data_IF_006467400275
#
_entry.id   IF_006467400275
#
_cell.length_a   1.000
_cell.length_b   1.000
_cell.length_c   1.000
_cell.angle_alpha   90.00
_cell.angle_beta   90.00
_cell.angle_gamma   90.00
#
_symmetry.space_group_name_H-M   'P 1'
#
loop_
_entity.id
_entity.type
_entity.pdbx_description
1 polymer ?
#
# COMPACT_ATOMS: atom_id res chain seq x y z
N UNK A 1 21.87 17.15 -5.88
CA UNK A 1 21.11 16.20 -4.99
C UNK A 1 20.44 15.34 -5.84
N UNK A 2 19.26 15.76 -6.79
CA UNK A 2 18.36 14.53 -7.38
C UNK A 2 19.07 13.86 -8.04
N UNK A 3 20.57 13.99 -8.47
CA UNK A 3 21.16 13.04 -9.48
C UNK A 3 21.51 11.70 -8.19
N UNK A 4 21.81 11.76 -7.01
CA UNK A 4 22.42 11.00 -6.18
C UNK A 4 21.41 9.50 -6.27
N UNK A 5 19.93 10.22 -5.86
CA UNK A 5 18.73 9.53 -5.65
C UNK A 5 18.44 8.68 -6.86
N UNK A 6 18.67 8.99 -7.96
CA UNK A 6 18.77 8.24 -9.31
C UNK A 6 19.58 7.03 -9.43
N UNK A 7 21.10 7.18 -9.03
CA UNK A 7 21.82 6.49 -8.99
C UNK A 7 21.45 5.34 -8.38
N UNK A 8 21.32 6.06 -7.18
CA UNK A 8 20.90 4.36 -5.73
C UNK A 8 19.53 4.04 -6.10
N UNK A 9 18.41 4.34 -6.90
CA UNK A 9 17.48 3.51 -7.86
C UNK A 9 18.21 2.77 -8.82
N UNK A 10 19.18 2.94 -9.20
CA UNK A 10 19.67 2.30 -10.62
C UNK A 10 20.45 1.25 -9.80
N UNK A 11 21.44 1.48 -8.83
CA UNK A 11 22.53 0.92 -8.58
C UNK A 11 21.63 -0.28 -7.41
N UNK A 12 20.56 0.00 -6.92
CA UNK A 12 19.89 -1.21 -6.10
C UNK A 12 18.68 -1.90 -7.01
N UNK A 13 18.30 -1.30 -7.81
CA UNK A 13 16.80 -2.23 -8.73
C UNK A 13 15.88 -1.79 -8.36
N UNK A 14 15.97 -0.96 -7.48
CA UNK A 14 14.31 -0.17 -6.93
C UNK A 14 13.35 -0.58 -7.57
N UNK A 15 13.05 0.06 -8.62
CA UNK A 15 11.97 -0.42 -9.98
C UNK A 15 11.52 -2.17 -9.78
N UNK A 16 12.61 -2.55 -10.10
CA UNK A 16 12.27 -4.22 -10.47
C UNK A 16 11.89 -4.79 -8.83
N UNK A 17 12.40 -4.23 -7.72
CA UNK A 17 12.02 -4.39 -6.23
C UNK A 17 10.25 -3.98 -6.18
N UNK A 18 10.37 -2.79 -6.60
CA UNK A 18 8.69 -2.01 -6.55
C UNK A 18 7.92 -3.04 -7.41
N UNK A 19 8.19 -3.49 -8.23
CA UNK A 19 7.16 -4.50 -9.35
C UNK A 19 6.98 -5.51 -8.39
N UNK A 20 8.32 -6.46 -7.97
CA UNK A 20 8.18 -7.52 -7.23
C UNK A 20 7.06 -7.31 -5.76
N UNK A 21 7.38 -6.46 -5.00
CA UNK A 21 6.72 -6.29 -3.46
C UNK A 21 5.52 -5.70 -4.15
N UNK A 22 5.20 -5.08 -4.99
CA UNK A 22 3.29 -4.54 -5.52
C UNK A 22 2.47 -6.12 -5.63
N UNK A 23 3.84 -6.72 -6.46
CA UNK A 23 2.70 -8.18 -7.08
C UNK A 23 2.17 -8.63 -5.56
N UNK A 24 3.37 -8.80 -4.69
CA UNK A 24 3.50 -10.04 -3.22
C UNK A 24 2.37 -9.15 -2.44
N UNK A 25 2.22 -8.06 -2.04
CA UNK A 25 1.38 -7.09 -1.69
C UNK A 25 -0.18 -7.44 -1.84
N UNK A 26 -0.31 -7.35 -3.51
CA UNK A 26 -1.92 -7.69 -3.92
C UNK A 26 -2.36 -9.31 -3.88
N UNK A 27 -1.27 -9.74 -3.87
CA UNK A 27 -1.40 -11.25 -3.75
C UNK A 27 -1.93 -11.74 -2.26
N UNK A 28 -1.11 -11.45 -1.68
CA UNK A 28 -1.32 -11.87 0.12
C UNK A 28 -2.75 -10.97 0.63
N UNK A 29 -3.04 -9.73 -0.04
CA UNK A 29 -4.34 -9.05 0.45
C UNK A 29 -5.46 -9.80 -0.44
N UNK A 30 -5.34 -10.58 -1.59
CA UNK A 30 -6.75 -10.77 -2.07
C UNK A 30 -6.67 -12.01 -1.61
N UNK A 31 -4.94 -13.16 -1.63
CA UNK A 31 -5.44 -14.33 -0.85
C UNK A 31 -6.09 -14.34 0.91
N UNK A 32 -5.86 -13.20 1.30
CA UNK A 32 -6.34 -13.14 2.86
C UNK A 32 -7.91 -13.13 2.83
N UNK A 33 -8.46 -12.63 1.41
CA UNK A 33 -10.00 -12.49 1.29
C UNK A 33 -10.99 -11.94 2.75
N UNK A 34 -10.51 -10.72 3.27
CA UNK A 34 -10.79 -10.03 4.04
C UNK A 34 -12.10 -9.80 3.90
N UNK A 35 -13.45 -10.21 4.75
CA UNK A 35 -14.90 -9.36 4.27
C UNK A 35 -14.99 -8.30 4.43
N UNK A 36 -14.15 -7.15 5.13
CA UNK A 36 -14.32 -5.96 4.99
C UNK A 36 -13.52 -4.67 3.37
N UNK A 37 -12.84 -5.39 2.85
CA UNK A 37 -12.14 -5.30 1.70
C UNK A 37 -13.18 -5.73 0.02
N UNK A 38 -13.54 -4.50 -0.10
CA UNK A 38 -14.53 -4.51 -1.16
C UNK A 38 -13.31 -5.29 -2.49
N UNK A 39 -12.14 -4.29 -2.55
CA UNK A 39 -11.43 -4.00 -3.04
C UNK A 39 -9.57 -4.10 -3.34
N UNK A 40 -8.93 -4.58 -4.02
CA UNK A 40 -7.25 -4.40 -4.05
C UNK A 40 -6.53 -4.17 -5.38
N UNK A 41 -5.75 -3.33 -5.37
CA UNK A 41 -5.34 -2.56 -6.26
C UNK A 41 -4.08 -2.21 -6.13
N UNK A 42 -3.24 -1.41 -7.34
CA UNK A 42 -1.97 -1.32 -7.42
C UNK A 42 -1.29 -1.25 -8.25
N UNK A 43 0.02 -0.38 -8.80
CA UNK A 43 0.88 -0.69 -9.57
C UNK A 43 2.23 -0.73 -9.01
N UNK A 44 3.19 -1.38 -9.12
CA UNK A 44 4.47 -1.68 -8.39
C UNK A 44 3.91 -1.22 -6.98
N UNK A 45 4.45 -0.32 -5.88
CA UNK A 45 4.45 0.35 -4.85
C UNK A 45 3.32 1.05 -4.76
N UNK A 46 2.59 1.86 -5.71
CA UNK A 46 1.27 2.36 -5.46
C UNK A 46 0.35 1.38 -5.22
N UNK A 47 -0.27 1.28 -3.93
CA UNK A 47 -1.51 0.03 -3.59
C UNK A 47 -2.21 0.87 -2.78
N UNK A 48 -3.34 0.07 -3.10
CA UNK A 48 -4.38 0.48 -2.11
C UNK A 48 -5.78 -0.91 -2.07
N UNK A 49 -6.11 -0.35 -0.90
CA UNK A 49 -7.55 -1.43 -0.33
C UNK A 49 -8.66 -0.71 -0.55
N UNK A 50 -9.71 -0.91 -0.46
CA UNK A 50 -11.16 -0.36 -0.69
C UNK A 50 -12.01 -1.43 0.40
N UNK A 51 -12.32 -0.27 1.35
CA UNK A 51 -13.16 -0.88 2.32
C UNK A 51 -14.88 -0.47 1.98
N UNK A 52 -15.81 -1.86 2.42
CA UNK A 52 -17.14 -1.90 2.54
C UNK A 52 -17.75 -0.11 3.25
N UNK A 53 -17.60 0.29 4.00
CA UNK A 53 -17.54 1.92 5.12
C UNK A 53 -16.39 2.45 5.12
N UNK A 54 -16.56 3.83 5.14
CA UNK A 54 -15.52 4.64 5.55
C UNK A 54 -15.18 4.54 7.22
N UNK A 55 -16.00 4.09 8.04
CA UNK A 55 -15.83 3.82 9.45
C UNK A 55 -14.94 2.78 9.81
N UNK A 56 -14.88 1.55 8.40
CA UNK A 56 -14.24 0.52 8.67
C UNK A 56 -12.63 1.07 8.43
N UNK A 57 -12.57 1.40 7.24
CA UNK A 57 -11.53 2.24 6.91
C UNK A 57 -10.60 3.31 7.92
N UNK A 58 -11.36 3.88 8.81
CA UNK A 58 -10.57 5.44 9.64
C UNK A 58 -10.33 3.88 10.69
N UNK A 59 -11.29 3.10 11.16
CA UNK A 59 -11.15 2.22 12.47
C UNK A 59 -9.33 1.41 11.90
N UNK A 60 -9.31 0.78 10.37
CA UNK A 60 -7.95 0.09 10.28
C UNK A 60 -6.95 1.34 10.52
N UNK A 61 -7.43 2.29 9.58
CA UNK A 61 -6.06 3.69 10.12
C UNK A 61 -5.83 3.42 10.99
N UNK A 62 -6.75 4.06 12.34
CA UNK A 62 -6.40 3.81 13.72
C UNK A 62 -5.82 3.13 14.61
N UNK A 63 -5.85 1.88 13.98
CA UNK A 63 -5.43 0.61 14.67
C UNK A 63 -3.69 0.26 13.90
N UNK A 64 -3.73 0.86 12.43
CA UNK A 64 -2.68 1.03 11.94
C UNK A 64 -1.23 1.57 12.99
N UNK A 65 -2.01 2.60 13.07
CA UNK A 65 -1.38 3.80 13.36
C UNK A 65 -0.76 3.79 15.21
N UNK A 66 -1.75 2.96 15.99
CA UNK A 66 -1.03 2.52 17.52
C UNK A 66 -0.62 1.60 17.42
N UNK A 67 -0.16 0.55 16.11
CA UNK A 67 0.73 -0.40 16.01
C UNK A 67 1.43 -0.05 15.36
N UNK A 68 2.27 1.23 14.83
CA UNK A 68 3.52 1.87 14.31
C UNK A 68 3.46 2.26 13.05
N UNK A 69 2.34 1.64 12.16
CA UNK A 69 1.85 1.47 10.56
C UNK A 69 1.17 2.85 10.08
N UNK A 70 1.95 3.97 10.00
CA UNK A 70 1.50 4.67 8.90
C UNK A 70 1.11 4.69 7.35
N UNK A 71 -0.35 4.50 7.37
CA UNK A 71 -0.69 4.70 6.40
C UNK A 71 -1.67 5.70 5.72
N UNK A 72 -1.95 6.42 4.70
CA UNK A 72 -3.38 6.97 4.35
C UNK A 72 -4.40 6.66 3.90
N UNK A 73 -6.01 7.30 4.24
CA UNK A 73 -6.98 7.44 4.22
C UNK A 73 -6.81 8.64 2.40
N UNK A 74 -7.49 7.90 1.32
CA UNK A 74 -7.63 8.69 0.42
C UNK A 74 -9.34 8.49 -0.20
N UNK A 75 -9.89 9.11 -0.69
CA UNK A 75 -11.38 9.95 -0.86
C UNK A 75 -12.12 8.89 0.41
N UNK A 76 -13.42 8.21 -0.03
CA UNK A 76 -14.45 7.93 1.19
C UNK A 76 -13.94 6.83 2.09
N UNK A 77 -13.18 5.73 1.22
CA UNK A 77 -13.65 3.96 1.90
C UNK A 77 -11.43 3.29 1.32
N UNK A 78 -11.13 4.69 0.57
CA UNK A 78 -10.02 3.69 0.27
C UNK A 78 -8.69 3.96 1.17
N UNK A 79 -7.59 2.84 1.54
CA UNK A 79 -6.48 3.11 2.08
C UNK A 79 -5.33 3.14 1.32
N UNK A 80 -4.41 4.09 1.46
CA UNK A 80 -2.76 3.77 0.48
C UNK A 80 -2.05 2.97 1.20
N UNK A 81 -1.37 2.00 0.72
CA UNK A 81 -0.21 1.75 1.12
C UNK A 81 0.76 2.23 0.57
N UNK A 82 1.67 2.98 0.62
CA UNK A 82 2.41 3.81 -0.39
C UNK A 82 4.17 3.55 0.68
N UNK A 83 4.25 2.05 0.91
CA UNK A 83 5.79 1.80 1.18
C UNK A 83 7.15 2.23 0.02
N UNK A 84 8.25 3.07 0.84
CA UNK A 84 9.58 3.59 0.40
C UNK A 84 10.14 2.72 -1.11
#
# INVERSE_FOLDING_TARGET
>A
QGALTLDAIEEADLTDNAVVRGRQFIETMRDADLDPVDDVRGKGLLCALEFDTKERRDAVVKNAFERGLLTLACGHEVLRILPP
#
